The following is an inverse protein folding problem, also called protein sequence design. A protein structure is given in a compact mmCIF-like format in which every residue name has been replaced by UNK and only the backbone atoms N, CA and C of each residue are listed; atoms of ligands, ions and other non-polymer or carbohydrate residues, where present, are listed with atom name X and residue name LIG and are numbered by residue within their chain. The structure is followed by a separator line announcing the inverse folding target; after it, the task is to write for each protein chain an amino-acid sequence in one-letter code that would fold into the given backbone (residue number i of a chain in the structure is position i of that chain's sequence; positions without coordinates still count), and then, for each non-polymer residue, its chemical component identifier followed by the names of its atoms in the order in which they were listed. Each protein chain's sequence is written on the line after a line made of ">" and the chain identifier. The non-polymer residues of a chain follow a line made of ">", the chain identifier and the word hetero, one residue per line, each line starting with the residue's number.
data_IF_220193100164
#
_entry.id   IF_220193100164
#
_cell.length_a   1.000
_cell.length_b   1.000
_cell.length_c   1.000
_cell.angle_alpha   90.00
_cell.angle_beta   90.00
_cell.angle_gamma   90.00
#
_symmetry.space_group_name_H-M   'P 1'
#
loop_
_entity.id
_entity.type
_entity.pdbx_description
1 polymer ?
#
# COMPACT_ATOMS: atom_id res chain seq x y z
N UNK A 1 35.93 -7.07 -3.91
CA UNK A 1 35.51 -6.25 -4.82
C UNK A 1 34.08 -5.86 -4.45
N UNK A 2 34.56 -4.16 -4.40
CA UNK A 2 33.52 -3.19 -3.90
C UNK A 2 32.78 -3.18 -5.42
N UNK A 3 31.73 -3.19 -5.87
CA UNK A 3 30.87 -2.23 -6.99
C UNK A 3 30.62 -1.02 -6.49
N UNK A 4 31.84 -0.15 -7.15
CA UNK A 4 31.35 1.78 -7.22
C UNK A 4 30.26 1.29 -8.52
N UNK A 5 29.16 1.53 -8.07
CA UNK A 5 27.99 2.33 -8.42
C UNK A 5 28.74 3.67 -8.96
N UNK A 6 28.05 3.93 -10.59
CA UNK A 6 28.41 5.33 -11.07
C UNK A 6 27.34 6.84 -10.03
N UNK A 7 27.95 7.68 -10.17
CA UNK A 7 27.11 8.19 -8.76
C UNK A 7 26.12 9.03 -9.34
N UNK A 8 25.55 8.82 -10.47
CA UNK A 8 24.11 9.51 -11.00
C UNK A 8 23.41 8.70 -10.96
N UNK A 9 22.72 7.32 -10.20
CA UNK A 9 22.10 6.17 -10.47
C UNK A 9 21.31 5.99 -10.01
N UNK A 10 19.64 5.34 -9.38
CA UNK A 10 19.11 5.21 -8.29
C UNK A 10 19.60 4.08 -7.86
N UNK A 11 20.08 3.52 -6.54
CA UNK A 11 20.14 2.40 -6.36
C UNK A 11 19.22 1.17 -6.99
N UNK A 12 19.60 -0.36 -7.06
CA UNK A 12 19.07 -0.95 -7.72
C UNK A 12 17.87 -1.32 -6.58
N UNK A 13 17.96 -1.72 -5.47
CA UNK A 13 16.75 -1.92 -4.59
C UNK A 13 15.70 -1.07 -4.84
N UNK A 14 15.75 0.31 -4.66
CA UNK A 14 15.32 1.21 -4.79
C UNK A 14 14.98 1.64 -5.99
N UNK A 15 15.02 1.36 -7.10
CA UNK A 15 14.00 1.38 -8.34
C UNK A 15 13.36 0.05 -8.37
N UNK A 16 14.21 -1.24 -7.55
CA UNK A 16 12.93 -2.28 -7.73
C UNK A 16 11.79 -2.31 -6.71
N UNK A 17 12.12 -1.82 -5.50
CA UNK A 17 11.37 -1.46 -4.59
C UNK A 17 9.97 -0.82 -4.58
N UNK A 18 10.63 0.48 -5.21
CA UNK A 18 9.23 1.71 -6.04
C UNK A 18 8.74 0.69 -7.39
N UNK A 19 9.35 -0.03 -8.09
CA UNK A 19 8.33 -0.68 -9.32
C UNK A 19 7.30 -2.01 -8.38
N UNK A 20 8.06 -2.62 -7.61
CA UNK A 20 6.83 -3.30 -6.73
C UNK A 20 5.66 -2.73 -5.74
N UNK A 21 6.45 -1.56 -5.41
CA UNK A 21 5.17 -0.64 -4.78
C UNK A 21 3.94 0.14 -5.98
N UNK A 22 4.70 0.59 -6.82
CA UNK A 22 4.03 0.64 -7.82
C UNK A 22 2.83 -0.67 -8.32
N UNK A 23 3.04 -1.99 -8.30
CA UNK A 23 2.50 -2.76 -8.70
C UNK A 23 1.08 -3.02 -7.85
N UNK A 24 1.94 -2.63 -6.42
CA UNK A 24 1.17 -2.78 -5.37
C UNK A 24 -0.16 -1.76 -5.08
N UNK A 25 0.45 -0.66 -5.31
CA UNK A 25 -0.67 0.12 -5.46
C UNK A 25 -1.81 0.35 -6.64
N UNK A 26 -1.14 -0.21 -7.91
CA UNK A 26 -2.27 -0.27 -9.09
C UNK A 26 -2.87 -1.75 -8.55
N UNK A 27 -2.57 -3.00 -8.30
CA UNK A 27 -3.59 -3.92 -7.45
C UNK A 27 -4.27 -3.70 -6.63
N UNK A 28 -3.97 -3.26 -5.84
CA UNK A 28 -4.87 -2.67 -4.68
C UNK A 28 -6.29 -1.41 -5.03
N UNK A 29 -5.68 -0.24 -6.25
CA UNK A 29 -6.53 0.28 -6.85
C UNK A 29 -7.73 -0.76 -7.43
N UNK A 30 -7.86 -1.73 -8.41
CA UNK A 30 -8.33 -2.31 -9.39
C UNK A 30 -9.08 -3.18 -8.12
N UNK A 31 -8.56 -4.07 -7.22
CA UNK A 31 -8.94 -4.62 -6.19
C UNK A 31 -10.29 -3.76 -5.40
N UNK A 32 -10.24 -2.47 -5.08
CA UNK A 32 -11.33 -1.53 -4.42
C UNK A 32 -12.20 -1.90 -5.35
N UNK A 33 -12.26 -1.29 -6.38
CA UNK A 33 -13.00 -0.84 -7.66
C UNK A 33 -13.89 -2.19 -8.16
N UNK A 34 -13.47 -3.18 -7.90
CA UNK A 34 -14.09 -4.61 -8.05
C UNK A 34 -14.86 -4.92 -6.91
N UNK A 35 -14.03 -4.59 -5.99
CA UNK A 35 -15.25 -4.52 -4.61
C UNK A 35 -15.93 -3.60 -3.83
N UNK A 36 -15.87 -2.53 -4.94
CA UNK A 36 -16.93 -1.34 -5.03
C UNK A 36 -18.18 -1.93 -5.41
N UNK A 37 -17.79 -2.42 -6.87
CA UNK A 37 -19.01 -2.95 -7.76
C UNK A 37 -19.60 -4.36 -7.64
N UNK A 38 -19.01 -5.51 -6.70
CA UNK A 38 -19.46 -6.20 -5.94
C UNK A 38 -20.84 -6.12 -5.35
N UNK A 39 -20.06 -4.97 -4.22
CA UNK A 39 -20.95 -4.94 -3.34
C UNK A 39 -21.96 -3.87 -3.78
N UNK A 40 -22.17 -2.62 -4.84
CA UNK A 40 -23.24 -2.12 -5.45
C UNK A 40 -23.99 -3.13 -6.44
N UNK A 41 -23.84 -4.42 -6.91
CA UNK A 41 -24.53 -5.25 -8.14
C UNK A 41 -25.14 -5.90 -7.42
N UNK A 42 -24.62 -6.53 -6.11
CA UNK A 42 -25.08 -7.64 -5.38
C UNK A 42 -25.75 -6.88 -3.99
N UNK A 43 -27.80 -7.00 -4.01
CA UNK A 43 -28.74 -6.54 -3.46
C UNK A 43 -28.18 -7.30 -1.90
N UNK A 44 -27.84 -8.17 -2.30
CA UNK A 44 -27.73 -9.52 -0.86
C UNK A 44 -27.01 -9.13 0.26
N UNK A 45 -25.88 -8.49 -0.42
CA UNK A 45 -24.57 -7.73 0.74
C UNK A 45 -24.47 -6.35 1.29
N UNK A 46 -25.56 -5.56 0.40
CA UNK A 46 -26.22 -4.19 1.05
C UNK A 46 -27.78 -4.74 2.16
N UNK A 47 -28.45 -5.90 2.13
CA UNK A 47 -29.55 -6.14 2.73
C UNK A 47 -28.50 -6.26 4.27
N UNK A 48 -27.15 -6.82 4.51
CA UNK A 48 -26.92 -7.09 5.65
C UNK A 48 -26.53 -5.97 6.38
N UNK A 49 -26.12 -4.79 5.58
CA UNK A 49 -25.42 -4.05 6.03
C UNK A 49 -26.43 -3.34 6.46
N UNK A 50 -27.70 -2.82 6.03
CA UNK A 50 -29.39 -2.53 6.72
C UNK A 50 -29.86 -3.60 7.85
N UNK A 51 -29.68 -4.66 8.20
CA UNK A 51 -30.12 -4.95 8.77
C UNK A 51 -28.90 -4.76 9.99
N UNK A 52 -27.91 -4.44 10.15
CA UNK A 52 -26.97 -4.40 10.98
C UNK A 52 -27.01 -2.97 11.67
N UNK A 53 -27.59 -2.04 10.63
CA UNK A 53 -27.63 -0.76 10.71
C UNK A 53 -29.42 -0.63 11.81
N UNK A 54 -30.18 -1.38 11.38
CA UNK A 54 -31.73 -1.68 11.71
C UNK A 54 -31.61 -1.61 12.72
N UNK A 55 -30.73 -2.04 14.49
CA UNK A 55 -31.16 -1.53 15.49
C UNK A 55 -31.75 -0.37 16.05
N UNK A 56 -31.46 0.52 14.96
CA UNK A 56 -32.15 2.12 15.45
C UNK A 56 -33.46 2.69 14.96
N UNK A 57 -33.96 1.83 14.55
CA UNK A 57 -35.69 1.68 14.18
C UNK A 57 -36.24 3.06 13.46
N UNK A 58 -35.67 3.79 12.84
CA UNK A 58 -36.41 4.89 12.62
C UNK A 58 -36.33 5.34 11.05
N UNK A 59 -35.91 4.89 10.79
CA UNK A 59 -35.62 4.99 8.78
C UNK A 59 -36.48 4.51 7.82
N UNK A 60 -37.04 4.75 6.81
CA UNK A 60 -37.80 4.07 5.93
C UNK A 60 -36.70 2.75 4.75
N UNK A 61 -37.23 1.79 4.57
CA UNK A 61 -36.51 0.61 3.91
C UNK A 61 -35.55 1.38 2.58
N UNK A 62 -36.35 2.37 1.83
CA UNK A 62 -35.28 3.25 0.58
C UNK A 62 -34.72 4.25 1.62
N UNK A 63 -34.61 4.75 2.54
CA UNK A 63 -33.50 5.66 2.83
C UNK A 63 -32.45 4.92 3.83
N UNK A 64 -32.37 3.77 3.87
CA UNK A 64 -32.03 2.70 5.02
C UNK A 64 -30.77 2.43 3.43
N UNK A 65 -31.11 1.72 2.58
CA UNK A 65 -30.63 1.25 1.34
C UNK A 65 -29.62 2.51 0.60
N UNK A 66 -30.63 3.15 0.59
CA UNK A 66 -29.30 4.58 -0.02
C UNK A 66 -28.21 5.36 1.24
N UNK A 67 -28.80 4.85 2.62
CA UNK A 67 -27.59 4.92 3.67
C UNK A 67 -26.48 3.60 3.37
N UNK A 68 -26.96 2.58 3.13
CA UNK A 68 -25.93 1.50 2.73
C UNK A 68 -24.95 2.01 1.58
N UNK A 69 -25.69 2.04 0.44
CA UNK A 69 -24.71 2.83 -0.54
C UNK A 69 -23.82 3.54 -0.39
N UNK A 70 -24.31 4.81 -0.13
CA UNK A 70 -23.31 6.01 0.41
C UNK A 70 -22.19 5.49 1.51
N UNK A 71 -22.71 4.55 2.13
CA UNK A 71 -21.38 3.87 3.38
C UNK A 71 -20.44 3.56 2.51
N UNK A 72 -20.92 2.39 1.58
CA UNK A 72 -19.88 1.62 0.92
C UNK A 72 -18.81 2.66 -0.11
N UNK A 73 -19.67 3.28 -0.57
CA UNK A 73 -18.74 4.50 -1.55
C UNK A 73 -18.23 5.28 -0.79
N UNK A 74 -18.42 5.93 0.36
CA UNK A 74 -17.43 6.71 1.37
C UNK A 74 -16.22 6.00 2.27
N UNK A 75 -16.61 4.11 2.47
CA UNK A 75 -15.82 4.21 2.83
C UNK A 75 -14.80 3.22 1.49
N UNK A 76 -15.25 3.40 0.63
CA UNK A 76 -13.85 3.23 -1.07
C UNK A 76 -13.16 4.09 -1.24
N UNK A 77 -13.95 5.50 -1.10
CA UNK A 77 -13.29 6.81 -1.06
C UNK A 77 -12.48 7.04 -0.28
N UNK A 78 -12.30 6.84 1.17
CA UNK A 78 -11.81 6.73 2.12
C UNK A 78 -10.36 5.72 2.01
N UNK A 79 -10.78 4.83 1.95
CA UNK A 79 -9.84 3.84 1.42
C UNK A 79 -8.75 3.90 0.42
N UNK A 80 -9.15 4.83 -0.95
CA UNK A 80 -8.56 5.13 -1.69
C UNK A 80 -7.43 6.82 -1.51
N UNK A 81 -8.12 6.84 -0.31
CA UNK A 81 -7.16 8.43 -0.52
C UNK A 81 -6.45 7.99 0.92
N UNK A 82 -6.17 7.17 1.29
CA UNK A 82 -5.13 6.18 2.48
C UNK A 82 -4.37 5.92 1.71
N UNK A 83 -4.38 5.33 0.21
CA UNK A 83 -3.64 4.32 -0.99
C UNK A 83 -3.00 5.73 -1.25
N UNK A 84 -3.96 6.53 -1.54
CA UNK A 84 -3.22 8.13 -2.45
C UNK A 84 -2.09 8.79 -1.90
N UNK A 85 -2.18 8.76 -0.13
CA UNK A 85 -1.08 8.70 0.44
C UNK A 85 0.37 8.22 0.24
N UNK A 86 0.03 6.83 0.73
CA UNK A 86 1.36 5.79 0.05
C UNK A 86 1.84 5.68 -0.70
N UNK A 87 0.80 6.16 -1.73
CA UNK A 87 1.28 6.78 -3.21
C UNK A 87 2.39 8.14 -3.22
N UNK A 88 2.06 8.95 -2.32
CA UNK A 88 2.55 10.08 -2.54
C UNK A 88 3.95 9.97 -1.65
N UNK A 89 3.43 9.02 -0.60
CA UNK A 89 5.10 8.54 -0.02
C UNK A 89 6.08 7.82 -0.86
N UNK A 90 5.86 7.25 -1.90
CA UNK A 90 6.47 6.10 -2.86
C UNK A 90 7.05 7.47 -3.84
N UNK A 91 6.32 8.32 -3.77
CA UNK A 91 6.70 9.64 -5.19
C UNK A 91 8.00 10.14 -4.32
N UNK A 92 7.69 10.80 -2.92
CA UNK A 92 9.08 11.54 -2.31
C UNK A 92 9.68 10.54 -1.94
N UNK A 93 10.03 9.47 -1.38
CA UNK A 93 11.17 8.71 -1.21
C UNK A 93 12.68 8.85 -2.56
N UNK A 94 12.23 9.58 -3.58
CA UNK A 94 13.22 9.28 -4.45
C UNK A 94 14.34 10.66 -3.98
N UNK A 95 13.87 11.64 -3.18
CA UNK A 95 14.79 12.50 -2.77
C UNK A 95 15.64 12.21 -1.46
N UNK A 96 16.46 12.44 -1.68
CA UNK A 96 17.49 12.02 -0.44
C UNK A 96 17.01 12.88 0.47
N UNK A 97 17.51 12.67 1.92
CA UNK A 97 17.58 13.72 3.10
C UNK A 97 16.28 13.02 4.12
N UNK A 98 16.76 13.64 5.32
CA UNK A 98 15.42 13.03 6.28
C UNK A 98 14.42 13.34 6.46
N UNK A 99 13.42 14.03 4.97
CA UNK A 99 12.21 13.62 5.00
C UNK A 99 12.05 12.27 4.35
N UNK A 100 12.65 11.89 3.84
CA UNK A 100 12.87 10.34 2.81
C UNK A 100 12.63 9.27 3.63
N UNK A 101 13.47 9.30 5.15
CA UNK A 101 13.36 8.37 5.84
C UNK A 101 11.86 8.29 6.47
N UNK A 102 11.24 9.53 6.71
CA UNK A 102 9.75 9.45 7.45
C UNK A 102 9.17 8.67 6.35
N UNK A 103 9.18 9.14 4.99
CA UNK A 103 8.47 8.12 3.69
C UNK A 103 8.58 7.10 3.76
N UNK A 104 10.04 6.60 4.09
CA UNK A 104 10.31 5.15 3.74
C UNK A 104 9.59 3.99 5.08
N UNK A 105 9.84 5.15 6.43
CA UNK A 105 8.82 4.32 7.79
C UNK A 105 7.38 4.13 7.19
N UNK A 106 7.06 5.40 6.83
CA UNK A 106 5.76 5.49 6.14
C UNK A 106 5.28 4.24 5.54
N UNK A 107 6.02 4.22 4.62
CA UNK A 107 5.66 2.69 3.65
C UNK A 107 6.00 1.74 4.24
N UNK A 108 6.50 1.42 5.18
CA UNK A 108 6.73 0.43 6.10
C UNK A 108 5.25 -0.22 6.89
N UNK A 109 4.52 0.96 7.41
CA UNK A 109 3.67 0.74 7.99
C UNK A 109 2.30 0.14 7.15
N UNK A 110 2.19 0.66 5.78
CA UNK A 110 1.54 0.48 4.99
C UNK A 110 2.14 -1.31 4.30
N UNK A 111 2.99 -1.46 4.76
CA UNK A 111 3.43 -2.90 4.14
C UNK A 111 3.07 -3.95 5.32
N UNK A 112 3.15 -3.47 6.66
CA UNK A 112 2.54 -4.47 7.93
C UNK A 112 1.28 -4.25 7.30
N UNK A 113 0.65 -3.00 7.44
CA UNK A 113 -0.99 -3.07 7.23
C UNK A 113 -1.43 -4.10 5.63
N UNK A 114 -1.03 -4.26 4.87
CA UNK A 114 -1.53 -5.18 3.64
C UNK A 114 -0.93 -6.43 3.98
N UNK A 115 -0.36 -7.08 4.51
CA UNK A 115 0.22 -8.12 4.91
C UNK A 115 -0.74 -8.59 6.22
N UNK A 116 -0.94 -7.94 7.03
CA UNK A 116 -1.90 -8.04 8.08
C UNK A 116 -3.35 -8.52 7.55
N UNK A 117 -3.68 -7.50 6.94
CA UNK A 117 -4.83 -7.84 6.17
C UNK A 117 -5.13 -8.48 4.97
N UNK A 118 -4.33 -9.18 4.02
CA UNK A 118 -3.44 -10.26 3.65
C UNK A 118 -4.13 -11.45 4.68
N UNK A 119 -3.21 -11.52 5.30
CA UNK A 119 -3.31 -12.78 6.60
C UNK A 119 -5.32 -13.32 6.97
N UNK A 120 -5.94 -11.51 7.31
CA UNK A 120 -6.99 -12.42 7.77
C UNK A 120 -7.98 -12.61 6.69
N UNK A 121 -7.72 -12.68 5.03
CA UNK A 121 -8.10 -13.58 4.37
C UNK A 121 -8.50 -14.95 4.67
N UNK A 122 -7.53 -16.12 5.34
CA UNK A 122 -7.97 -16.60 5.69
C UNK A 122 -8.66 -17.01 6.92
N UNK A 123 -8.98 -16.16 7.39
CA UNK A 123 -10.19 -15.94 8.72
C UNK A 123 -11.23 -15.92 8.40
N UNK A 124 -11.88 -15.20 6.52
CA UNK A 124 -12.89 -15.48 6.74
C UNK A 124 -13.61 -16.47 6.83
N UNK A 125 -14.96 -16.19 7.72
CA UNK A 125 -15.82 -17.26 7.63
C UNK A 125 -16.36 -17.49 6.66
N UNK A 126 -16.44 -19.11 6.16
CA UNK A 126 -17.33 -19.86 5.21
C UNK A 126 -18.95 -18.58 4.97
N UNK A 127 -19.48 -18.40 5.77
CA UNK A 127 -20.93 -17.67 6.00
C UNK A 127 -20.73 -16.79 4.94
N UNK A 128 -20.07 -15.81 4.70
CA UNK A 128 -19.67 -14.64 3.76
C UNK A 128 -19.87 -15.30 2.00
N UNK A 129 -19.08 -16.54 1.66
CA UNK A 129 -19.25 -17.70 0.68
C UNK A 129 -20.98 -17.68 0.04
N UNK A 130 -22.30 -17.03 0.40
CA UNK A 130 -23.33 -17.43 0.06
C UNK A 130 -24.28 -16.46 -0.17
N UNK A 131 -23.25 -14.69 -0.27
CA UNK A 131 -24.07 -13.86 -0.59
C UNK A 131 -23.70 -13.65 -2.26
N UNK A 132 -22.65 -13.38 -2.41
CA UNK A 132 -21.69 -13.40 -3.78
C UNK A 132 -21.33 -14.82 -4.15
N UNK A 133 -20.99 -14.92 -5.61
CA UNK A 133 -20.59 -16.53 -5.91
C UNK A 133 -19.22 -16.25 -5.15
N UNK A 134 -18.94 -17.71 -5.06
CA UNK A 134 -17.49 -17.73 -4.36
C UNK A 134 -16.58 -17.77 -5.85
N UNK A 135 -16.34 -17.50 -6.88
CA UNK A 135 -15.57 -17.07 -7.46
C UNK A 135 -15.00 -15.68 -7.03
N UNK A 136 -15.42 -14.55 -7.05
CA UNK A 136 -15.72 -13.45 -6.83
C UNK A 136 -14.85 -13.21 -5.76
N UNK A 137 -14.84 -14.04 -4.11
CA UNK A 137 -14.68 -13.77 -2.97
C UNK A 137 -13.07 -14.71 -3.23
N UNK A 138 -12.93 -15.77 -3.70
CA UNK A 138 -11.49 -16.20 -3.90
C UNK A 138 -10.59 -15.31 -4.70
N UNK A 139 -11.08 -15.02 -5.89
CA UNK A 139 -10.33 -13.89 -6.98
C UNK A 139 -9.83 -12.93 -5.34
N UNK A 140 -10.86 -12.39 -5.57
CA UNK A 140 -10.60 -10.93 -4.58
C UNK A 140 -9.54 -11.21 -3.30
N UNK A 141 -9.92 -12.35 -2.32
CA UNK A 141 -8.94 -12.78 -1.66
C UNK A 141 -7.09 -13.18 -1.76
N UNK A 142 -7.63 -13.86 -3.10
CA UNK A 142 -5.92 -14.25 -3.76
C UNK A 142 -5.17 -12.16 -4.01
N UNK A 143 -5.79 -12.09 -4.31
CA UNK A 143 -5.36 -10.25 -5.09
C UNK A 143 -4.68 -9.87 -3.71
N UNK A 144 -5.84 -10.16 -2.58
CA UNK A 144 -5.33 -9.16 -1.35
C UNK A 144 -4.27 -9.78 -0.94
N UNK A 145 -3.81 -11.01 -0.75
CA UNK A 145 -2.74 -11.53 -0.28
C UNK A 145 -1.73 -11.57 -1.08
N UNK A 146 -1.59 -11.53 -2.53
CA UNK A 146 -0.65 -11.01 -3.65
C UNK A 146 -0.32 -9.42 -2.84
N UNK A 147 -1.01 -8.84 -3.04
CA UNK A 147 -0.67 -7.36 -2.25
C UNK A 147 0.09 -7.43 -1.02
N UNK A 148 -0.45 -8.29 -0.09
CA UNK A 148 -0.09 -7.63 1.04
C UNK A 148 1.46 -8.78 0.61
N UNK A 149 2.21 -9.66 0.37
CA UNK A 149 3.33 -10.12 -0.24
C UNK A 149 3.81 -9.09 -0.94
N UNK A 150 3.78 -8.79 -1.71
CA UNK A 150 4.79 -8.23 -2.79
C UNK A 150 4.63 -6.55 -1.81
N UNK A 151 3.86 -5.74 -1.07
CA UNK A 151 4.07 -4.82 -0.41
C UNK A 151 5.21 -5.55 0.77
N UNK A 152 5.24 -6.58 1.69
CA UNK A 152 6.54 -6.75 2.14
C UNK A 152 7.66 -7.18 1.19
N UNK A 153 7.97 -7.34 0.43
CA UNK A 153 8.62 -7.57 -0.50
C UNK A 153 9.23 -6.25 -1.05
N UNK A 154 8.36 -5.14 -1.34
CA UNK A 154 8.38 -3.47 -1.64
C UNK A 154 9.36 -3.25 0.23
N UNK A 155 8.77 -3.56 0.73
CA UNK A 155 9.56 -2.48 2.15
C UNK A 155 11.28 -3.29 2.17
N UNK A 156 11.08 -4.79 2.36
CA UNK A 156 12.79 -5.43 2.20
C UNK A 156 13.79 -5.01 1.58
N UNK A 157 13.07 -4.44 0.10
CA UNK A 157 13.83 -4.14 -0.48
C UNK A 157 14.29 -2.36 -0.47
N UNK A 158 13.19 -1.76 0.29
CA UNK A 158 13.47 -0.34 0.62
C UNK A 158 14.52 -0.19 1.75
N UNK A 159 14.38 -1.37 2.31
CA UNK A 159 15.50 -1.34 4.10
C UNK A 159 16.64 -1.59 3.98
N UNK A 160 17.05 -2.30 2.48
CA UNK A 160 18.40 -2.62 2.46
C UNK A 160 19.43 -1.53 2.38
N UNK A 161 20.80 -1.59 2.91
CA UNK A 161 21.70 -0.76 3.12
C UNK A 161 22.34 0.35 2.18
N UNK A 162 22.10 -0.19 1.47
CA UNK A 162 22.49 0.80 0.08
C UNK A 162 21.74 1.89 -0.16
N UNK A 163 20.06 1.51 -0.11
CA UNK A 163 18.69 2.70 0.11
C UNK A 163 18.85 3.53 1.13
N UNK A 164 19.27 2.69 2.46
CA UNK A 164 19.95 3.72 3.76
C UNK A 164 21.02 4.39 3.04
N UNK A 165 22.22 4.35 3.07
CA UNK A 165 23.28 4.93 2.86
C UNK A 165 22.72 6.06 1.61
N UNK A 166 22.40 6.20 0.44
CA UNK A 166 21.53 6.83 -0.22
C UNK A 166 20.81 8.02 0.19
N UNK A 167 19.47 7.59 1.04
CA UNK A 167 18.88 8.28 1.44
C UNK A 167 19.32 9.09 2.98
N UNK A 168 20.45 8.55 3.66
CA UNK A 168 21.03 9.57 4.67
C UNK A 168 22.27 10.48 3.86
N UNK A 169 22.85 10.19 2.42
CA UNK A 169 23.48 10.98 1.69
C UNK A 169 24.78 10.30 2.02
N UNK A 170 25.17 9.66 1.99
CA UNK A 170 26.86 9.12 2.60
C UNK A 170 27.27 8.49 1.60
N UNK A 171 26.65 8.26 -0.05
CA UNK A 171 26.86 7.78 -0.57
C UNK A 171 27.89 8.44 -1.68
N UNK A 172 28.29 9.51 -1.31
CA UNK A 172 29.45 9.97 -2.40
C UNK A 172 29.75 11.45 -2.02
N UNK A 173 29.29 12.51 -1.00
CA UNK A 173 29.92 13.56 -1.26
C UNK A 173 31.07 14.25 -0.04
N UNK A 174 31.58 12.94 0.54
CA UNK A 174 32.60 12.96 1.99
C UNK A 174 34.27 12.97 1.60
N UNK A 175 34.24 12.27 0.51
CA UNK A 175 35.68 11.82 -0.32
C UNK A 175 36.48 12.82 -0.72
N UNK A 176 36.16 14.02 -1.27
CA UNK A 176 36.56 14.67 -1.86
C UNK A 176 37.55 16.14 -1.67
N UNK A 177 36.84 16.17 -0.29
CA UNK A 177 37.70 17.25 0.78
C UNK A 177 38.53 17.56 1.49
N UNK A 178 39.61 15.82 0.69
CA UNK A 178 41.10 14.93 1.91
C UNK A 178 41.64 14.92 0.60
N UNK A 179 42.16 16.39 -0.03
CA UNK A 179 43.12 15.89 -0.82
C UNK A 179 44.12 16.92 -1.79
N UNK A 180 44.80 17.79 -0.07
CA UNK A 180 45.70 18.96 -0.68
C UNK A 180 46.30 18.95 0.76
N UNK A 181 47.07 17.96 1.41
CA UNK A 181 48.49 18.00 1.72
C UNK A 181 49.41 18.89 1.23
N UNK A 182 49.93 19.87 1.51
CA UNK A 182 51.21 20.73 0.85
C UNK A 182 52.50 20.62 2.30
N UNK A 183 52.83 19.31 2.44
CA UNK A 183 54.44 19.64 2.77
C UNK A 183 55.41 20.16 1.75
N UNK A 184 55.38 21.54 1.56
CA UNK A 184 56.57 22.19 1.11
C UNK A 184 57.14 23.25 1.43
N UNK A 185 57.94 23.50 2.42
CA UNK A 185 59.42 24.31 2.79
C UNK A 185 58.85 25.28 3.90
#
# INVERSE_FOLDING_TARGET
>A
MSHHLPPSSLPEPLRLGRQVWLVVLLVEVLSQLFTLTVQLTHPAVLATLVQESNQAGELSENAQLWAARFAVIVATLVSLAILGFAAFALQRIRIPGKKSRNYRLLLGYFAGFFAFRGMLQFASPAAAVSLVPLQYTVVQGALEILVGVLAVTGAILLYRKEVTAYIDGEDGTTDASHGTSPHQR
#
